data_IF_075638378399
#
_entry.id   IF_075638378399
#
_cell.length_a   1.000
_cell.length_b   1.000
_cell.length_c   1.000
_cell.angle_alpha   90.00
_cell.angle_beta   90.00
_cell.angle_gamma   90.00
#
_symmetry.space_group_name_H-M   'P 1'
#
loop_
_entity.id
_entity.type
_entity.pdbx_description
1 polymer ?
#
# COMPACT_ATOMS: atom_id res chain seq x y z
N UNK A 1 -1.29 8.08 -14.70
CA UNK A 1 -0.49 7.46 -13.87
C UNK A 1 -1.08 7.24 -12.68
N UNK A 2 -1.93 7.84 -11.46
CA UNK A 2 -2.95 7.46 -10.30
C UNK A 2 -3.74 6.37 -10.99
N UNK A 3 -4.44 6.30 -11.62
CA UNK A 3 -5.44 5.36 -12.34
C UNK A 3 -4.61 3.74 -12.26
N UNK A 4 -3.81 4.10 -12.58
CA UNK A 4 -3.30 2.82 -12.67
C UNK A 4 -2.50 1.82 -11.79
N UNK A 5 -1.61 2.83 -10.67
CA UNK A 5 -1.38 2.65 -9.34
C UNK A 5 -2.42 1.88 -9.12
N UNK A 6 -3.90 2.56 -8.94
CA UNK A 6 -4.55 2.08 -8.03
C UNK A 6 -5.00 0.89 -8.44
N UNK A 7 -5.35 0.24 -9.76
CA UNK A 7 -5.63 -0.52 -10.45
C UNK A 7 -4.47 -2.31 -9.82
N UNK A 8 -3.48 -1.68 -9.63
CA UNK A 8 -2.37 -2.64 -9.40
C UNK A 8 -2.87 -2.59 -7.50
N UNK A 9 -2.56 -1.44 -7.38
CA UNK A 9 -2.86 -1.83 -5.76
C UNK A 9 -4.16 -2.99 -5.22
N UNK A 10 -5.10 -2.55 -5.77
CA UNK A 10 -6.35 -3.47 -5.44
C UNK A 10 -5.99 -4.56 -5.77
N UNK A 11 -5.53 -5.30 -6.77
CA UNK A 11 -4.97 -6.26 -7.27
C UNK A 11 -4.38 -6.90 -6.32
N UNK A 12 -3.14 -6.51 -5.97
CA UNK A 12 -2.36 -7.00 -4.65
C UNK A 12 -3.02 -6.77 -3.56
N UNK A 13 -3.79 -6.25 -3.27
CA UNK A 13 -4.14 -6.09 -1.77
C UNK A 13 -5.26 -7.67 -1.81
N UNK A 14 -6.30 -7.87 -2.91
CA UNK A 14 -7.27 -9.00 -3.00
C UNK A 14 -6.41 -10.39 -2.91
N UNK A 15 -4.85 -10.26 -3.76
CA UNK A 15 -4.27 -11.80 -3.52
C UNK A 15 -3.52 -11.55 -2.51
N UNK A 16 -2.94 -10.53 -1.25
CA UNK A 16 -2.88 -10.84 -0.29
C UNK A 16 -3.64 -11.13 0.95
N UNK A 17 -5.19 -10.68 0.61
CA UNK A 17 -6.14 -11.61 1.73
C UNK A 17 -6.63 -12.96 1.35
N UNK A 18 -6.51 -13.39 -0.24
CA UNK A 18 -6.76 -14.52 -0.33
C UNK A 18 -4.91 -15.69 -0.11
N UNK A 19 -4.27 -14.86 -0.48
CA UNK A 19 -3.05 -15.79 0.45
C UNK A 19 -3.30 -15.74 1.89
N UNK A 20 -3.23 -15.03 2.49
CA UNK A 20 -3.78 -14.95 3.89
C UNK A 20 -4.86 -15.88 4.47
N UNK A 21 -5.74 -16.40 3.44
CA UNK A 21 -7.32 -17.03 3.96
C UNK A 21 -8.10 -16.65 4.44
N UNK A 22 -8.28 -15.33 4.37
CA UNK A 22 -9.02 -14.20 5.07
C UNK A 22 -10.53 -13.98 4.15
N UNK A 23 -10.23 -14.14 3.12
CA UNK A 23 -10.97 -13.95 1.65
C UNK A 23 -10.77 -14.85 0.30
N UNK A 24 -12.33 -14.55 -0.65
CA UNK A 24 -11.69 -15.14 -1.81
C UNK A 24 -11.69 -14.17 -2.68
N UNK A 25 -10.74 -14.11 -3.35
CA UNK A 25 -10.52 -13.08 -4.45
C UNK A 25 -11.57 -13.43 -6.15
N UNK A 26 -12.29 -12.46 -6.26
CA UNK A 26 -13.28 -12.68 -7.49
C UNK A 26 -12.55 -11.87 -8.51
N UNK A 27 -12.17 -12.43 -9.83
CA UNK A 27 -11.88 -11.25 -10.88
C UNK A 27 -12.77 -10.33 -11.82
N UNK A 28 -12.61 -9.45 -11.91
CA UNK A 28 -13.71 -8.93 -12.15
C UNK A 28 -14.40 -8.99 -13.62
N UNK A 29 -13.17 -9.16 -14.41
CA UNK A 29 -13.89 -9.76 -16.04
C UNK A 29 -13.74 -11.16 -16.26
N UNK A 30 -14.05 -12.14 -15.55
CA UNK A 30 -14.58 -13.04 -15.31
C UNK A 30 -15.62 -13.79 -14.45
N UNK A 31 -15.77 -12.82 -13.59
CA UNK A 31 -17.12 -12.83 -12.73
C UNK A 31 -17.95 -12.89 -13.18
N UNK A 32 -19.38 -14.24 -12.85
CA UNK A 32 -20.78 -14.24 -13.18
C UNK A 32 -21.09 -14.90 -11.83
N UNK A 33 -22.74 -14.70 -11.96
CA UNK A 33 -23.37 -15.05 -11.18
C UNK A 33 -22.99 -16.21 -9.69
N UNK A 34 -22.70 -18.01 -11.33
CA UNK A 34 -22.10 -18.65 -10.53
C UNK A 34 -20.90 -18.96 -9.68
N UNK A 35 -20.08 -18.16 -10.36
CA UNK A 35 -18.87 -17.86 -9.59
C UNK A 35 -18.71 -16.68 -8.02
N UNK A 36 -19.65 -15.96 -8.00
CA UNK A 36 -20.16 -15.10 -6.95
C UNK A 36 -20.95 -16.21 -6.31
N UNK A 37 -21.52 -16.92 -6.10
CA UNK A 37 -22.88 -18.10 -5.14
C UNK A 37 -21.54 -18.35 -4.94
N UNK A 38 -20.76 -19.20 -6.00
CA UNK A 38 -19.32 -20.30 -5.18
C UNK A 38 -18.76 -19.60 -3.96
N UNK A 39 -18.05 -18.32 -4.44
CA UNK A 39 -17.32 -17.58 -3.60
C UNK A 39 -18.24 -17.21 -2.38
N UNK A 40 -19.52 -17.43 -2.08
CA UNK A 40 -19.98 -16.78 -1.11
C UNK A 40 -20.48 -18.09 -0.32
N UNK A 41 -21.01 -19.28 -1.07
CA UNK A 41 -20.68 -20.27 -0.15
C UNK A 41 -19.45 -20.76 0.20
N UNK A 42 -18.31 -21.18 -0.50
CA UNK A 42 -17.29 -21.35 0.26
C UNK A 42 -16.77 -20.70 1.58
N UNK A 43 -16.78 -18.98 1.32
CA UNK A 43 -16.36 -18.47 2.71
C UNK A 43 -17.10 -18.49 3.46
N UNK A 44 -18.92 -18.84 3.51
CA UNK A 44 -19.16 -18.88 4.94
C UNK A 44 -19.32 -20.30 5.55
N UNK A 45 -18.77 -21.16 4.48
CA UNK A 45 -19.70 -22.76 5.09
C UNK A 45 -17.60 -23.43 5.37
N UNK A 46 -16.96 -22.75 4.35
CA UNK A 46 -15.09 -23.17 5.56
C UNK A 46 -15.00 -22.41 6.69
N UNK A 47 -15.37 -22.96 7.94
CA UNK A 47 -14.79 -22.45 8.76
C UNK A 47 -13.20 -21.50 9.06
N UNK A 48 -12.26 -22.38 7.69
CA UNK A 48 -10.98 -21.58 8.04
C UNK A 48 -10.98 -20.26 7.61
N UNK A 49 -11.65 -19.58 7.37
CA UNK A 49 -11.77 -17.94 6.80
C UNK A 49 -12.29 -17.14 8.31
N UNK A 50 -12.81 -17.95 9.11
CA UNK A 50 -13.39 -17.45 10.10
C UNK A 50 -12.16 -17.49 10.80
N UNK A 51 -11.25 -18.68 11.29
CA UNK A 51 -10.98 -18.81 12.22
C UNK A 51 -9.14 -17.85 12.20
N UNK A 52 -8.90 -17.84 10.88
CA UNK A 52 -8.04 -16.94 9.86
C UNK A 52 -8.09 -15.45 10.51
N UNK A 53 -9.60 -15.28 10.25
CA UNK A 53 -9.57 -13.86 10.37
C UNK A 53 -9.80 -13.43 11.58
N UNK A 54 -9.92 -14.24 12.63
CA UNK A 54 -10.03 -14.26 14.59
C UNK A 54 -8.32 -14.17 14.71
N UNK A 55 -7.87 -14.95 14.59
CA UNK A 55 -6.27 -14.83 14.44
C UNK A 55 -5.83 -13.92 14.14
N UNK A 56 -6.05 -12.99 12.70
CA UNK A 56 -5.09 -11.77 12.70
C UNK A 56 -6.38 -10.92 13.33
N UNK A 57 -7.22 -10.78 14.06
CA UNK A 57 -7.87 -9.64 14.37
C UNK A 57 -7.42 -9.97 15.94
N UNK A 58 -7.20 -10.49 16.78
CA UNK A 58 -5.90 -10.83 18.17
C UNK A 58 -4.71 -10.24 17.51
N UNK A 59 -3.84 -10.45 16.41
CA UNK A 59 -2.73 -10.00 16.30
C UNK A 59 -2.60 -8.80 16.33
N UNK A 60 -3.61 -8.44 15.47
CA UNK A 60 -4.26 -6.70 15.36
C UNK A 60 -4.43 -5.74 16.53
N UNK A 61 -5.10 -6.34 17.56
CA UNK A 61 -5.34 -6.05 18.38
C UNK A 61 -4.47 -6.23 19.64
N UNK A 62 -3.53 -6.77 19.11
CA UNK A 62 -2.19 -6.86 20.38
C UNK A 62 -1.43 -6.10 20.20
N UNK A 63 -1.44 -4.73 20.38
CA UNK A 63 -0.68 -3.63 20.37
C UNK A 63 -0.56 -2.90 22.12
N UNK A 64 0.59 -2.48 22.15
CA UNK A 64 0.60 -2.23 23.59
C UNK A 64 -0.12 -1.23 24.25
N UNK A 65 -0.34 -0.02 23.46
CA UNK A 65 -1.79 1.14 23.59
C UNK A 65 -2.61 0.71 22.93
N UNK A 66 -3.58 0.84 23.37
CA UNK A 66 -4.84 0.97 22.53
C UNK A 66 -5.14 1.58 21.44
N UNK A 67 -6.18 1.59 20.20
CA UNK A 67 -5.90 2.27 19.06
C UNK A 67 -6.82 3.72 19.42
N UNK A 68 -7.34 3.42 20.20
CA UNK A 68 -8.47 4.65 21.05
C UNK A 68 -7.50 5.79 21.80
N UNK A 69 -6.73 5.80 22.72
CA UNK A 69 -5.42 6.04 23.59
C UNK A 69 -4.63 6.51 22.57
N UNK A 70 -3.97 6.15 22.01
CA UNK A 70 -2.96 6.20 20.92
C UNK A 70 -3.49 7.58 19.48
N UNK A 71 -4.79 7.56 19.51
CA UNK A 71 -5.38 8.46 18.48
C UNK A 71 -5.66 9.84 19.51
N UNK A 72 -5.95 9.58 20.57
CA UNK A 72 -5.82 10.78 21.86
C UNK A 72 -4.30 11.28 21.79
N UNK A 73 -3.67 10.85 22.00
CA UNK A 73 -2.34 11.55 22.50
C UNK A 73 -1.84 12.05 20.80
N UNK A 74 -2.07 11.39 19.82
CA UNK A 74 -1.58 11.77 18.74
C UNK A 74 -2.41 13.53 18.26
N UNK A 75 -3.60 13.40 18.76
CA UNK A 75 -4.40 14.48 18.60
C UNK A 75 -4.04 15.98 20.06
N UNK A 76 -3.90 15.64 21.17
CA UNK A 76 -3.26 15.72 21.74
C UNK A 76 -2.05 16.70 21.47
N UNK A 77 -0.69 15.77 21.00
CA UNK A 77 -0.01 16.07 20.66
C UNK A 77 0.60 16.93 19.69
N UNK A 78 -0.90 17.04 18.59
CA UNK A 78 -0.49 17.81 17.71
C UNK A 78 -1.52 19.21 18.26
N UNK A 79 -2.15 19.14 18.88
CA UNK A 79 -2.78 20.76 19.81
C UNK A 79 -1.50 21.07 20.33
N UNK A 80 -1.11 20.57 21.04
CA UNK A 80 0.16 20.88 21.99
C UNK A 80 1.52 21.99 21.60
N UNK A 81 1.42 20.89 20.55
CA UNK A 81 2.58 21.66 19.48
C UNK A 81 1.87 22.60 18.29
N UNK A 82 0.96 23.25 18.43
CA UNK A 82 -0.23 24.28 17.64
C UNK A 82 0.45 23.79 15.79
N UNK A 83 -0.25 22.69 15.49
CA UNK A 83 -0.64 22.01 14.04
C UNK A 83 1.15 20.78 14.14
N UNK A 84 1.73 20.55 15.15
CA UNK A 84 3.28 19.84 14.92
C UNK A 84 4.03 19.92 13.61
N UNK A 85 4.24 21.12 13.18
CA UNK A 85 5.03 21.36 12.12
C UNK A 85 6.27 20.54 11.82
N UNK A 86 6.66 20.51 12.72
CA UNK A 86 8.04 19.13 12.45
C UNK A 86 7.63 17.57 12.01
N UNK A 87 6.39 17.36 12.43
CA UNK A 87 5.85 16.17 11.94
C UNK A 87 5.24 16.21 10.51
N UNK A 88 5.08 17.01 9.63
CA UNK A 88 4.52 17.63 8.31
C UNK A 88 5.90 16.58 7.38
N UNK A 89 5.72 16.06 6.75
CA UNK A 89 7.04 15.63 5.72
C UNK A 89 7.09 16.65 4.69
N UNK A 90 8.79 17.04 4.60
CA UNK A 90 9.30 18.27 4.08
C UNK A 90 8.08 17.97 2.28
N UNK A 91 8.17 16.56 2.25
CA UNK A 91 7.81 16.16 0.46
C UNK A 91 6.23 17.15 0.00
N UNK A 92 5.45 17.59 1.23
CA UNK A 92 4.49 18.16 0.81
C UNK A 92 5.06 19.86 0.26
N UNK A 93 6.01 20.24 0.34
CA UNK A 93 6.05 21.41 0.25
C UNK A 93 7.65 21.51 -1.45
N UNK A 94 7.75 20.29 -2.06
CA UNK A 94 8.31 20.42 -3.18
C UNK A 94 7.73 20.08 -4.36
N UNK A 95 8.27 20.62 -5.38
CA UNK A 95 7.86 20.93 -6.39
C UNK A 95 7.67 19.50 -7.69
N UNK A 96 7.35 18.72 -8.14
CA UNK A 96 6.82 18.01 -9.09
C UNK A 96 8.74 17.53 -9.51
N UNK A 97 9.27 18.17 -9.75
CA UNK A 97 10.09 17.54 -10.43
C UNK A 97 11.34 17.29 -9.42
N UNK A 98 11.47 17.98 -8.37
CA UNK A 98 12.68 17.49 -7.25
C UNK A 98 11.73 16.65 -6.44
N UNK A 99 10.36 16.50 -5.82
CA UNK A 99 9.75 15.25 -5.60
C UNK A 99 10.47 13.77 -6.59
N UNK A 100 10.56 13.96 -8.12
CA UNK A 100 11.09 13.14 -8.71
C UNK A 100 12.42 12.95 -8.72
N UNK A 101 13.36 13.90 -8.08
CA UNK A 101 14.80 13.95 -8.43
C UNK A 101 15.35 14.07 -9.61
N UNK A 102 15.08 15.06 -10.70
CA UNK A 102 14.57 14.87 -11.97
C UNK A 102 15.71 15.35 -12.48
N UNK A 103 17.05 16.40 -10.93
CA UNK A 103 18.20 16.53 -11.45
C UNK A 103 19.43 15.02 -11.33
N UNK A 104 19.00 14.07 -10.61
CA UNK A 104 19.64 12.73 -10.41
C UNK A 104 19.27 11.64 -11.66
N UNK A 105 18.14 11.91 -12.30
CA UNK A 105 17.54 11.28 -13.21
C UNK A 105 18.92 11.86 -14.47
N UNK A 106 18.96 12.70 -14.65
CA UNK A 106 19.19 13.22 -15.81
C UNK A 106 21.26 12.90 -15.56
N UNK A 107 21.39 12.94 -14.35
CA UNK A 107 22.89 12.47 -14.13
C UNK A 107 22.77 11.35 -14.34
N UNK A 108 22.51 10.58 -13.94
CA UNK A 108 22.74 8.88 -14.27
C UNK A 108 22.66 8.98 -15.82
N UNK A 109 21.23 9.35 -16.58
CA UNK A 109 21.82 9.31 -18.28
C UNK A 109 22.70 10.05 -18.69
N UNK A 110 23.00 10.80 -18.11
CA UNK A 110 24.43 11.12 -18.44
C UNK A 110 26.22 10.70 -18.34
N UNK A 111 25.67 9.93 -17.38
CA UNK A 111 27.42 8.94 -17.19
C UNK A 111 26.39 7.55 -18.08
N UNK A 112 25.41 6.78 -18.05
CA UNK A 112 25.27 6.04 -19.18
C UNK A 112 25.83 6.40 -20.60
N UNK A 113 25.13 7.56 -20.99
CA UNK A 113 25.62 7.85 -22.43
C UNK A 113 27.03 8.42 -22.50
N UNK A 114 27.66 8.69 -21.69
CA UNK A 114 29.16 9.13 -21.15
C UNK A 114 30.20 7.80 -21.82
N UNK A 115 29.32 6.44 -20.97
CA UNK A 115 29.92 5.52 -20.95
C UNK A 115 30.16 4.41 -22.31
N UNK A 116 28.60 4.31 -23.06
CA UNK A 116 28.12 4.08 -24.16
C UNK A 116 29.15 4.93 -25.22
N UNK A 117 29.38 6.42 -25.30
CA UNK A 117 30.04 7.15 -26.13
C UNK A 117 31.63 6.54 -25.95
N UNK A 118 32.17 6.33 -24.69
CA UNK A 118 33.56 5.95 -24.85
C UNK A 118 33.61 4.36 -25.33
N UNK A 119 32.51 3.72 -25.13
CA UNK A 119 33.15 2.14 -25.91
C UNK A 119 32.54 2.48 -26.83
N UNK A 120 31.78 3.12 -27.70
CA UNK A 120 31.92 3.41 -29.34
C UNK A 120 32.68 3.60 -29.71
N UNK A 121 33.76 4.95 -29.46
CA UNK A 121 34.84 5.38 -29.70
C UNK A 121 36.01 4.73 -29.77
N UNK A 122 36.02 3.80 -28.65
CA UNK A 122 37.06 3.03 -28.79
C UNK A 122 36.86 1.73 -29.73
#
# INVERSE_FOLDING_TARGET
LPFLLGRILVYFNAKFIETLGIGYRLDKQTITEDHLLEAVYEVINNPSYRENIKERSAIFKDQPISTMDNVIYWIEYVIRHKGAPHLRPAVLDLHWYQYLMMDVIVFYLFIIFFIVYIVKKV
#
